data_IF_660639211845
#
_entry.id   IF_660639211845
#
_cell.length_a   1.000
_cell.length_b   1.000
_cell.length_c   1.000
_cell.angle_alpha   90.00
_cell.angle_beta   90.00
_cell.angle_gamma   90.00
#
_symmetry.space_group_name_H-M   'P 1'
#
loop_
_entity.id
_entity.type
_entity.pdbx_description
1 polymer ?
#
# COMPACT_ATOMS: atom_id res chain seq x y z
N UNK A 1 17.11 -0.91 -30.52
CA UNK A 1 17.63 -1.06 -29.55
C UNK A 1 16.63 -1.31 -28.18
N UNK A 2 16.30 -2.76 -28.07
CA UNK A 2 16.14 -3.78 -27.22
C UNK A 2 17.05 -3.91 -26.28
N UNK A 3 17.49 -3.68 -24.96
CA UNK A 3 17.38 -4.15 -23.59
C UNK A 3 16.52 -3.12 -22.66
N UNK A 4 15.73 -4.11 -22.26
CA UNK A 4 14.88 -3.26 -21.17
C UNK A 4 13.87 -3.88 -20.42
N UNK A 5 12.71 -4.93 -21.43
CA UNK A 5 11.90 -5.46 -20.43
C UNK A 5 11.29 -6.75 -20.88
N UNK A 6 12.60 -7.63 -20.51
CA UNK A 6 12.00 -9.11 -20.30
C UNK A 6 14.16 -9.59 -19.39
N UNK A 7 14.04 -8.54 -18.71
CA UNK A 7 15.23 -9.46 -17.92
C UNK A 7 14.21 -10.45 -16.98
N UNK A 8 13.85 -11.43 -17.21
CA UNK A 8 13.43 -12.30 -16.10
C UNK A 8 14.40 -12.01 -14.94
N UNK A 9 13.75 -11.47 -13.63
CA UNK A 9 14.47 -11.11 -12.33
C UNK A 9 14.81 -12.36 -11.65
N UNK A 10 15.98 -13.32 -12.01
CA UNK A 10 16.65 -14.27 -10.98
C UNK A 10 16.36 -14.18 -9.57
N UNK A 11 15.02 -14.59 -9.07
CA UNK A 11 14.65 -14.89 -7.35
C UNK A 11 16.05 -15.46 -7.39
N UNK A 12 16.70 -14.10 -5.87
CA UNK A 12 17.68 -15.22 -4.97
C UNK A 12 16.85 -15.60 -3.86
N UNK A 13 15.87 -15.50 -3.14
CA UNK A 13 15.09 -16.44 -2.80
C UNK A 13 13.38 -16.23 -2.58
N UNK A 14 13.53 -17.34 -2.77
CA UNK A 14 11.44 -17.49 -3.40
C UNK A 14 10.61 -18.09 -2.39
N UNK A 15 10.87 -17.23 -0.88
CA UNK A 15 10.17 -17.32 -0.04
C UNK A 15 9.31 -17.02 0.19
N UNK A 16 8.05 -16.83 -0.09
CA UNK A 16 6.74 -15.70 0.19
C UNK A 16 5.89 -15.89 2.06
N UNK A 17 6.90 -16.09 2.87
CA UNK A 17 6.59 -16.42 3.88
C UNK A 17 6.32 -15.19 5.14
N UNK A 18 7.89 -14.43 4.66
CA UNK A 18 8.53 -13.56 5.41
C UNK A 18 8.86 -12.43 5.28
N UNK A 19 10.12 -12.34 3.88
CA UNK A 19 10.21 -11.01 3.31
C UNK A 19 10.12 -11.33 2.07
N UNK A 20 9.19 -11.98 1.32
CA UNK A 20 8.82 -12.10 0.08
C UNK A 20 9.16 -12.27 -1.07
N UNK A 21 9.47 -12.53 -2.50
CA UNK A 21 10.47 -12.82 -3.64
C UNK A 21 11.71 -11.69 -3.79
N UNK A 22 12.48 -12.15 -3.15
CA UNK A 22 13.65 -10.98 -3.36
C UNK A 22 14.53 -10.96 -5.12
N UNK A 23 14.25 -10.13 -5.96
CA UNK A 23 14.67 -10.01 -7.11
C UNK A 23 16.44 -9.49 -7.12
N UNK A 24 17.36 -9.72 -7.81
CA UNK A 24 18.73 -9.59 -7.82
C UNK A 24 18.65 -7.42 -7.55
N UNK A 25 17.81 -6.81 -8.41
CA UNK A 25 17.86 -5.66 -8.33
C UNK A 25 17.64 -5.28 -6.69
N UNK A 26 16.15 -5.48 -6.63
CA UNK A 26 15.98 -5.94 -5.08
C UNK A 26 16.78 -5.96 -3.78
N UNK A 27 17.61 -7.16 -4.01
CA UNK A 27 18.49 -7.19 -3.00
C UNK A 27 19.55 -6.18 -2.97
N UNK A 28 20.35 -5.68 -4.50
CA UNK A 28 21.17 -4.29 -4.38
C UNK A 28 20.84 -3.50 -3.88
N UNK A 29 19.40 -2.91 -3.87
CA UNK A 29 18.78 -1.91 -3.07
C UNK A 29 18.81 -2.52 -1.56
N UNK A 30 18.97 -3.89 -1.09
CA UNK A 30 18.42 -3.63 0.19
C UNK A 30 19.89 -3.09 0.96
N UNK A 31 20.81 -3.72 0.16
CA UNK A 31 22.53 -4.11 0.62
C UNK A 31 22.58 -2.21 0.65
N UNK A 32 22.20 -1.85 -0.44
CA UNK A 32 22.75 -0.06 -0.21
C UNK A 32 22.28 0.50 0.78
N UNK A 33 21.01 0.41 0.96
CA UNK A 33 19.96 0.67 2.05
C UNK A 33 20.55 0.30 3.54
N UNK A 34 20.60 -0.81 3.92
CA UNK A 34 21.25 -1.38 5.28
C UNK A 34 22.52 -0.75 5.09
N UNK A 35 23.50 -0.92 4.30
CA UNK A 35 24.75 -0.21 4.25
C UNK A 35 25.00 0.98 4.19
N UNK A 36 24.02 2.05 3.83
CA UNK A 36 23.93 3.74 4.04
C UNK A 36 23.60 3.57 5.76
N UNK A 37 22.24 3.02 6.18
CA UNK A 37 22.04 3.15 7.35
C UNK A 37 22.91 2.77 8.30
N UNK A 38 23.67 1.55 8.37
CA UNK A 38 25.13 1.19 9.12
C UNK A 38 26.67 2.08 8.67
N UNK A 39 26.78 2.85 7.92
CA UNK A 39 27.42 3.88 7.61
C UNK A 39 27.57 5.08 8.61
N UNK A 40 25.82 5.36 8.18
CA UNK A 40 25.47 6.73 9.13
C UNK A 40 25.38 6.49 10.19
N UNK A 41 25.58 5.17 10.84
CA UNK A 41 25.77 5.29 12.64
C UNK A 41 26.63 5.29 12.69
N UNK A 42 27.73 4.41 11.94
CA UNK A 42 28.95 4.05 12.41
C UNK A 42 30.14 5.38 12.28
N UNK A 43 29.87 5.62 11.05
CA UNK A 43 31.21 6.33 10.17
C UNK A 43 31.40 7.84 11.49
N UNK A 44 32.68 7.94 11.44
CA UNK A 44 33.02 8.85 12.57
C UNK A 44 32.68 8.96 13.57
N UNK A 45 32.01 8.05 14.56
CA UNK A 45 31.62 8.12 15.77
C UNK A 45 32.90 7.95 16.94
N UNK A 46 32.90 8.64 17.84
CA UNK A 46 33.91 8.53 18.77
C UNK A 46 33.40 7.39 20.02
N UNK A 47 32.21 7.46 20.43
CA UNK A 47 31.76 6.89 21.30
C UNK A 47 30.02 5.95 21.18
N UNK A 48 30.12 5.11 22.52
CA UNK A 48 28.33 4.48 21.93
C UNK A 48 27.42 5.17 22.14
N UNK A 49 27.36 5.97 23.24
CA UNK A 49 26.53 6.78 23.17
C UNK A 49 26.13 8.31 22.18
N UNK A 50 27.34 8.37 21.73
CA UNK A 50 27.42 9.19 20.34
C UNK A 50 26.49 8.64 18.88
N UNK A 51 27.02 6.99 19.08
CA UNK A 51 26.25 6.19 17.95
C UNK A 51 24.70 6.26 18.51
N UNK A 52 24.52 5.87 19.94
CA UNK A 52 23.34 5.60 20.33
C UNK A 52 22.41 6.99 19.53
N UNK A 53 22.79 8.35 19.93
CA UNK A 53 22.12 9.05 19.96
C UNK A 53 21.76 9.43 18.27
N UNK A 54 22.62 9.35 17.40
CA UNK A 54 22.66 8.99 16.06
C UNK A 54 21.54 8.17 15.54
N UNK A 55 21.52 6.60 16.29
CA UNK A 55 20.33 5.77 15.67
C UNK A 55 18.70 6.13 16.21
N UNK A 56 18.95 7.39 17.11
CA UNK A 56 17.68 7.98 17.58
C UNK A 56 17.06 9.01 15.91
N UNK A 57 18.14 9.45 16.29
CA UNK A 57 18.04 9.92 14.32
C UNK A 57 17.67 9.45 13.86
N UNK A 58 18.25 8.57 13.03
CA UNK A 58 17.99 7.70 12.19
C UNK A 58 16.57 6.90 12.19
N UNK A 59 16.35 6.84 13.31
CA UNK A 59 14.92 5.81 13.47
C UNK A 59 13.89 6.70 12.88
N UNK A 60 14.29 8.41 13.39
CA UNK A 60 13.16 9.31 12.65
C UNK A 60 12.98 9.29 11.07
N UNK A 61 14.43 9.34 10.59
CA UNK A 61 14.33 9.49 9.59
C UNK A 61 13.58 7.99 8.60
N UNK A 62 13.73 6.92 8.87
CA UNK A 62 13.68 5.54 8.78
C UNK A 62 12.28 5.40 8.82
N UNK A 63 11.31 6.59 9.87
CA UNK A 63 9.88 6.58 9.94
C UNK A 63 9.62 7.21 8.82
N UNK A 64 9.64 8.45 8.31
CA UNK A 64 9.22 9.42 7.62
C UNK A 64 7.88 8.67 6.33
N UNK A 65 9.28 7.33 5.62
CA UNK A 65 8.37 7.10 4.55
C UNK A 65 7.30 6.13 5.24
N UNK A 66 6.97 5.49 6.67
CA UNK A 66 5.87 5.11 6.59
C UNK A 66 4.74 5.78 7.09
N UNK A 67 4.66 7.53 6.96
CA UNK A 67 3.57 8.20 7.05
C UNK A 67 3.54 9.01 6.23
N UNK A 68 4.31 9.54 5.23
CA UNK A 68 4.15 10.20 4.05
C UNK A 68 2.70 10.76 3.50
N UNK A 69 1.89 9.36 3.14
CA UNK A 69 0.50 9.55 3.11
C UNK A 69 0.03 8.73 3.81
N UNK A 70 -1.60 8.51 4.30
CA UNK A 70 -2.32 7.68 4.08
C UNK A 70 -2.85 6.23 3.34
N UNK A 71 -2.73 6.47 2.19
CA UNK A 71 -2.70 5.56 1.43
C UNK A 71 -1.51 4.96 0.41
N UNK A 72 -1.10 3.57 0.63
CA UNK A 72 0.48 3.23 0.03
C UNK A 72 0.27 3.49 -1.41
N UNK A 73 -0.98 2.99 -2.31
CA UNK A 73 -1.20 3.13 -3.31
C UNK A 73 -1.06 4.40 -4.35
N UNK A 74 -1.61 5.79 -3.31
CA UNK A 74 -0.71 6.70 -4.10
C UNK A 74 0.57 6.82 -4.34
N UNK A 75 1.88 6.48 -3.20
CA UNK A 75 2.77 6.69 -2.97
C UNK A 75 3.78 5.78 -4.23
N UNK A 76 3.04 4.28 -4.09
CA UNK A 76 3.28 3.41 -5.17
C UNK A 76 3.03 3.68 -6.83
N UNK A 77 1.94 4.74 -7.34
CA UNK A 77 2.06 5.23 -8.39
C UNK A 77 2.86 6.62 -8.59
N UNK A 78 2.80 7.40 -7.13
CA UNK A 78 3.72 8.33 -7.54
C UNK A 78 5.19 8.25 -7.47
N UNK A 79 5.78 6.95 -6.85
CA UNK A 79 7.11 6.89 -7.17
C UNK A 79 6.75 6.00 -8.63
N UNK A 80 5.98 5.49 -8.86
CA UNK A 80 6.39 4.70 -10.81
C UNK A 80 6.25 3.20 -10.13
N UNK A 81 6.55 2.64 -8.76
CA UNK A 81 6.64 1.35 -8.46
C UNK A 81 5.18 0.25 -8.14
N UNK A 82 5.63 -0.67 -8.12
CA UNK A 82 4.44 -1.74 -7.98
C UNK A 82 4.06 -1.67 -6.51
N UNK A 83 2.88 -1.80 -5.92
CA UNK A 83 2.47 -1.89 -4.24
C UNK A 83 2.75 -2.84 -4.07
N UNK A 84 3.49 -4.35 -4.41
CA UNK A 84 3.77 -5.14 -3.82
C UNK A 84 5.49 -4.47 -3.48
N UNK A 85 5.98 -3.90 -4.14
CA UNK A 85 7.30 -3.29 -3.95
C UNK A 85 7.13 -2.04 -3.05
N UNK A 86 6.53 -1.63 -3.34
CA UNK A 86 6.24 -0.17 -1.77
C UNK A 86 5.91 -0.56 -0.51
N UNK A 87 5.06 -1.58 -0.68
CA UNK A 87 5.09 -2.61 0.65
C UNK A 87 6.33 -3.31 1.42
N UNK A 88 7.21 -3.68 0.47
CA UNK A 88 8.53 -3.92 1.00
C UNK A 88 9.10 -3.28 1.61
N UNK A 89 9.20 -1.92 0.66
CA UNK A 89 9.75 -0.90 1.35
C UNK A 89 9.23 -0.06 2.79
N UNK A 90 8.11 0.00 3.26
CA UNK A 90 7.36 -0.12 3.92
C UNK A 90 8.18 -1.07 5.42
N UNK A 91 8.00 -2.59 4.97
CA UNK A 91 8.40 -3.19 5.91
C UNK A 91 10.11 -2.82 6.49
N UNK A 92 10.83 -2.53 5.69
CA UNK A 92 12.22 -2.57 5.37
C UNK A 92 12.64 -1.65 6.22
N UNK A 93 11.90 -0.19 6.06
CA UNK A 93 11.44 0.58 7.08
C UNK A 93 11.18 0.92 8.66
N UNK A 94 10.11 0.36 8.39
CA UNK A 94 9.72 -0.02 10.00
C UNK A 94 10.52 -1.29 10.85
N UNK A 95 11.31 -2.03 10.24
CA UNK A 95 12.37 -3.10 10.55
C UNK A 95 13.30 -2.18 11.54
N UNK A 96 13.67 -1.05 10.35
CA UNK A 96 15.38 -0.70 10.62
C UNK A 96 14.92 0.68 11.55
N UNK A 97 14.10 1.36 11.60
CA UNK A 97 13.43 2.14 12.54
C UNK A 97 13.23 1.78 14.24
N UNK A 98 12.73 0.46 14.07
CA UNK A 98 12.79 -0.50 14.77
C UNK A 98 14.48 -1.15 15.34
N UNK A 99 14.89 -1.21 14.74
CA UNK A 99 16.79 -1.78 14.72
C UNK A 99 17.43 -0.42 15.88
N UNK A 100 16.95 0.48 15.68
CA UNK A 100 17.72 1.72 15.74
C UNK A 100 17.04 1.83 17.09
N UNK A 101 15.54 2.06 17.52
CA UNK A 101 14.84 2.13 18.34
C UNK A 101 15.84 0.86 19.71
N UNK A 102 15.75 0.37 19.12
CA UNK A 102 16.28 -0.89 20.29
C UNK A 102 17.67 -0.65 20.60
N UNK A 103 18.10 -0.21 20.07
CA UNK A 103 19.89 0.32 20.06
C UNK A 103 20.22 1.80 20.75
N UNK A 104 19.59 2.45 19.88
CA UNK A 104 18.96 3.86 21.44
C UNK A 104 18.82 3.54 22.91
N UNK A 105 17.78 2.70 22.84
CA UNK A 105 16.88 2.61 23.84
C UNK A 105 18.18 1.90 24.65
N UNK A 106 18.49 0.79 24.36
CA UNK A 106 19.54 -0.39 25.02
C UNK A 106 20.61 0.57 25.64
N UNK A 107 21.31 1.27 25.10
CA UNK A 107 22.13 2.43 25.19
C UNK A 107 22.37 3.18 26.22
N UNK A 108 21.12 3.88 25.84
CA UNK A 108 20.25 4.90 27.07
C UNK A 108 19.85 3.81 28.41
N UNK A 109 19.36 2.94 28.57
CA UNK A 109 18.89 2.05 29.82
C UNK A 109 19.99 1.83 30.71
N UNK A 110 21.58 1.47 29.80
CA UNK A 110 22.56 1.26 30.62
C UNK A 110 23.53 2.17 30.97
N UNK A 111 23.25 3.50 30.68
CA UNK A 111 24.44 4.87 30.79
C UNK A 111 23.14 5.43 31.93
N UNK A 112 21.58 5.64 31.67
CA UNK A 112 20.99 6.23 32.94
C UNK A 112 20.27 5.36 33.84
N UNK A 113 20.95 5.65 35.26
CA UNK A 113 20.47 4.74 36.33
C UNK A 113 19.29 4.65 36.62
N UNK A 114 18.88 3.57 36.38
CA UNK A 114 17.76 2.53 37.79
C UNK A 114 16.43 3.14 37.36
N UNK A 115 15.71 2.57 36.20
CA UNK A 115 13.90 2.65 36.27
C UNK A 115 13.60 2.23 38.29
N UNK A 116 13.73 3.39 38.45
CA UNK A 116 12.92 3.21 40.17
C UNK A 116 11.43 3.57 40.19
N UNK A 117 10.86 3.77 41.04
CA UNK A 117 9.44 3.89 41.20
C UNK A 117 8.77 5.45 41.25
N UNK A 118 10.08 6.07 40.97
CA UNK A 118 9.58 7.61 41.11
C UNK A 118 9.70 8.47 40.06
N UNK A 119 10.44 7.73 38.70
CA UNK A 119 10.99 8.55 37.68
C UNK A 119 9.34 9.57 36.99
N UNK A 120 9.75 10.93 36.90
CA UNK A 120 8.67 11.21 35.83
C UNK A 120 8.05 10.63 35.17
N UNK A 121 7.12 11.33 34.22
CA UNK A 121 6.07 10.83 33.42
C UNK A 121 6.58 11.02 32.37
N UNK A 122 7.82 12.14 32.23
CA UNK A 122 8.75 12.34 31.00
C UNK A 122 9.68 11.36 30.64
N UNK A 123 10.10 10.70 31.19
CA UNK A 123 11.33 9.80 31.52
C UNK A 123 10.59 8.33 30.87
N UNK A 124 9.29 7.63 30.85
CA UNK A 124 8.49 6.85 30.45
C UNK A 124 7.96 7.08 28.75
N UNK A 125 7.98 7.88 28.21
CA UNK A 125 7.65 8.23 27.04
C UNK A 125 8.43 8.07 25.65
N UNK A 126 9.82 7.83 26.65
CA UNK A 126 10.52 6.50 25.25
C UNK A 126 10.43 5.37 25.07
N UNK A 127 10.55 5.18 26.66
CA UNK A 127 9.81 3.43 26.91
C UNK A 127 8.65 3.03 25.79
N UNK A 128 7.77 3.97 26.34
CA UNK A 128 6.17 3.49 25.86
C UNK A 128 6.26 3.39 24.55
N UNK A 129 6.75 4.68 23.84
CA UNK A 129 6.85 4.42 22.26
C UNK A 129 8.03 3.17 22.09
N UNK A 130 9.34 3.08 22.38
CA UNK A 130 9.57 1.83 22.40
C UNK A 130 8.61 0.54 22.39
N UNK A 131 8.35 0.35 22.90
CA UNK A 131 7.10 -1.03 23.51
C UNK A 131 6.34 -0.86 22.25
N UNK A 132 5.51 0.29 21.93
CA UNK A 132 4.40 -0.08 20.57
C UNK A 132 5.18 -0.21 19.71
N UNK A 133 6.23 0.21 19.65
CA UNK A 133 7.14 0.07 18.23
C UNK A 133 7.23 -1.55 18.01
N UNK A 134 7.46 -2.08 18.80
CA UNK A 134 8.06 -3.48 19.21
C UNK A 134 6.77 -4.55 19.13
N UNK A 135 5.75 -3.61 19.49
CA UNK A 135 4.34 -4.39 19.84
C UNK A 135 3.97 -4.18 17.77
N UNK A 136 4.31 -3.21 17.56
CA UNK A 136 3.83 -2.84 15.91
C UNK A 136 4.01 -4.49 15.03
N UNK A 137 5.41 -4.62 15.64
CA UNK A 137 6.01 -5.69 14.31
C UNK A 137 5.88 -7.24 14.86
N UNK A 138 5.56 -7.36 16.01
CA UNK A 138 5.14 -8.43 16.51
C UNK A 138 3.63 -8.99 16.16
N UNK A 139 2.89 -7.53 15.54
CA UNK A 139 1.39 -8.18 15.23
C UNK A 139 1.39 -8.06 14.03
N UNK A 140 2.52 -7.13 13.05
CA UNK A 140 2.48 -7.53 11.67
C UNK A 140 3.33 -8.30 11.42
N UNK A 141 3.70 -9.93 11.65
CA UNK A 141 3.88 -11.24 11.79
C UNK A 141 2.65 -11.90 11.19
N UNK A 142 3.20 -12.84 9.72
CA UNK A 142 2.13 -13.20 9.28
C UNK A 142 1.41 -14.34 9.79
N UNK A 143 1.84 -14.72 11.31
CA UNK A 143 0.74 -15.21 12.31
C UNK A 143 -0.85 -14.83 12.33
N UNK A 144 -0.42 -13.56 13.08
CA UNK A 144 -1.14 -12.44 13.67
C UNK A 144 -2.28 -11.71 12.44
N UNK A 145 -1.05 -11.59 10.99
CA UNK A 145 -2.04 -10.99 10.22
C UNK A 145 -2.99 -11.22 8.86
N UNK A 146 -2.41 -12.90 8.92
CA UNK A 146 -3.12 -13.83 8.00
C UNK A 146 -4.08 -14.32 8.88
N UNK A 147 -4.76 -14.19 9.92
CA UNK A 147 -5.86 -14.96 11.13
C UNK A 147 -6.74 -13.38 11.38
N UNK A 148 -6.52 -12.54 11.47
CA UNK A 148 -7.22 -11.65 11.82
C UNK A 148 -6.85 -10.38 10.59
N UNK A 149 -6.83 -10.06 9.95
CA UNK A 149 -6.61 -8.86 9.13
C UNK A 149 -6.93 -7.38 9.07
N UNK A 150 -8.42 -7.47 9.06
CA UNK A 150 -8.78 -6.36 9.31
C UNK A 150 -8.92 -6.00 10.74
N UNK A 151 -8.81 -6.61 11.79
CA UNK A 151 -8.52 -6.59 13.11
C UNK A 151 -7.13 -5.38 13.46
N UNK A 152 -6.25 -6.14 12.55
CA UNK A 152 -4.60 -5.86 12.38
C UNK A 152 -4.47 -4.89 11.70
N UNK A 153 -4.95 -4.39 10.98
CA UNK A 153 -4.95 -3.01 10.15
C UNK A 153 -5.34 -2.05 10.66
N UNK A 154 -6.73 -2.14 11.50
CA UNK A 154 -6.98 -0.99 12.43
C UNK A 154 -6.00 -1.03 13.73
N UNK A 155 -5.83 -2.14 14.41
CA UNK A 155 -4.99 -1.86 15.79
C UNK A 155 -3.61 -1.43 15.07
N UNK A 156 -2.45 -1.63 13.77
CA UNK A 156 -1.51 -0.95 13.73
C UNK A 156 -1.48 0.18 13.04
N UNK A 157 -2.45 0.56 13.04
CA UNK A 157 -3.12 2.74 12.65
C UNK A 157 -3.44 3.41 13.63
N UNK A 158 -3.78 2.79 15.01
CA UNK A 158 -4.07 2.74 16.15
C UNK A 158 -3.03 3.29 17.08
N UNK A 159 -1.83 2.17 16.82
CA UNK A 159 -0.76 1.63 17.44
C UNK A 159 0.85 2.86 16.85
N UNK A 160 0.41 3.46 15.46
CA UNK A 160 0.99 4.11 14.81
C UNK A 160 1.02 5.19 14.76
N UNK A 161 -0.28 5.96 15.36
CA UNK A 161 -0.72 7.10 16.08
C UNK A 161 0.03 7.40 17.38
N UNK A 162 -0.28 5.96 18.25
CA UNK A 162 0.23 6.23 19.68
C UNK A 162 2.24 6.55 19.38
N UNK A 163 2.46 5.84 18.67
CA UNK A 163 4.15 5.82 18.26
C UNK A 163 4.19 7.23 17.75
N UNK A 164 3.86 8.46 17.17
CA UNK A 164 3.62 9.48 16.64
C UNK A 164 3.67 10.68 18.37
N UNK A 165 2.53 10.12 18.62
CA UNK A 165 2.07 10.67 20.09
C UNK A 165 3.49 11.00 20.96
N UNK A 166 4.09 9.64 21.30
CA UNK A 166 5.05 9.08 22.19
C UNK A 166 6.46 10.12 21.81
N UNK A 167 6.91 9.74 20.66
CA UNK A 167 7.79 9.94 19.82
C UNK A 167 8.19 11.44 19.85
N UNK A 168 6.75 12.31 19.79
CA UNK A 168 6.90 13.54 19.76
C UNK A 168 6.64 14.21 21.38
N UNK A 169 6.29 13.79 22.03
CA UNK A 169 6.54 14.07 23.71
C UNK A 169 7.98 14.19 23.76
N UNK A 170 8.82 12.93 23.53
CA UNK A 170 10.40 12.58 23.93
C UNK A 170 10.84 13.69 23.16
N UNK A 171 10.90 13.83 22.32
CA UNK A 171 11.41 14.79 21.33
C UNK A 171 11.52 16.13 22.17
N UNK A 172 10.48 16.44 22.88
CA UNK A 172 9.99 17.49 23.59
C UNK A 172 10.79 18.05 24.79
N UNK A 173 11.62 16.94 25.42
CA UNK A 173 12.07 16.55 26.45
C UNK A 173 13.81 16.84 26.47
N UNK A 174 13.84 16.81 25.20
CA UNK A 174 14.98 17.26 24.47
C UNK A 174 15.64 18.58 24.60
N UNK A 175 16.35 18.92 25.29
CA UNK A 175 16.17 20.86 25.28
C UNK A 175 16.98 21.44 24.14
N UNK A 176 17.82 20.70 23.16
CA UNK A 176 18.56 21.39 22.27
C UNK A 176 18.07 20.54 20.88
N UNK A 177 17.09 19.88 20.96
CA UNK A 177 16.68 19.03 19.53
C UNK A 177 16.24 19.86 18.39
N UNK A 178 16.88 19.18 17.48
CA UNK A 178 17.39 19.66 16.08
C UNK A 178 14.86 19.85 15.38
N UNK A 179 15.13 20.81 15.34
CA UNK A 179 13.77 20.51 15.24
C UNK A 179 13.76 20.73 13.55
N UNK A 180 14.29 21.18 12.60
CA UNK A 180 14.65 21.26 11.16
C UNK A 180 13.93 20.16 10.24
N UNK A 181 14.83 19.09 10.60
CA UNK A 181 14.32 17.85 9.91
C UNK A 181 12.56 17.61 9.87
N UNK A 182 11.95 17.76 11.18
CA UNK A 182 10.47 17.03 11.54
C UNK A 182 9.49 18.49 10.64
N UNK A 183 9.91 19.63 10.54
CA UNK A 183 9.40 20.76 9.82
C UNK A 183 9.81 20.35 8.35
N UNK A 184 10.46 19.95 6.95
CA UNK A 184 11.02 19.28 6.57
C UNK A 184 9.84 18.02 6.54
N UNK A 185 10.07 17.26 7.02
CA UNK A 185 9.00 16.17 6.82
C UNK A 185 7.38 16.57 7.11
N UNK A 186 7.24 17.56 8.43
CA UNK A 186 5.67 17.93 7.97
C UNK A 186 5.25 18.60 6.72
N UNK A 187 6.03 19.59 6.61
CA UNK A 187 5.78 20.04 4.80
C UNK A 187 5.89 18.69 3.73
N UNK A 188 6.45 17.94 3.61
CA UNK A 188 6.27 17.02 2.73
C UNK A 188 4.88 15.98 3.36
N UNK A 189 4.74 15.83 4.33
CA UNK A 189 3.09 14.97 4.57
C UNK A 189 2.37 15.78 4.39
N UNK A 190 2.33 16.93 4.81
CA UNK A 190 1.10 17.86 4.23
C UNK A 190 1.18 18.60 2.70
N UNK A 191 2.33 18.54 1.87
CA UNK A 191 1.84 18.63 0.99
C UNK A 191 1.61 17.08 -0.12
N UNK A 192 2.03 16.42 0.12
CA UNK A 192 1.05 14.85 -0.47
C UNK A 192 0.15 14.72 -0.12
N UNK A 193 -0.11 14.67 1.42
CA UNK A 193 -1.56 14.56 1.48
C UNK A 193 -2.64 15.70 1.10
N UNK A 194 -1.93 16.87 0.35
CA UNK A 194 -3.17 17.62 0.01
C UNK A 194 -3.35 17.16 -1.29
N UNK A 195 -2.32 17.02 -1.92
CA UNK A 195 -2.10 16.32 -3.44
C UNK A 195 -3.01 15.22 -3.58
N UNK A 196 -2.71 14.68 -2.44
CA UNK A 196 -3.80 13.32 -2.57
C UNK A 196 -5.07 13.84 -2.25
N UNK A 197 -5.36 14.52 -1.39
CA UNK A 197 -6.84 14.72 -1.14
C UNK A 197 -7.23 15.68 -2.48
N UNK A 198 -6.84 16.71 -3.15
CA UNK A 198 -6.93 17.22 -4.03
C UNK A 198 -7.34 16.20 -5.43
N UNK A 199 -6.25 14.66 -5.58
CA UNK A 199 -6.89 14.25 -6.33
C UNK A 199 -8.17 13.02 -6.24
N UNK A 200 -8.70 13.10 -4.81
CA UNK A 200 -9.77 12.76 -4.31
C UNK A 200 -10.68 13.66 -4.99
N UNK A 201 -11.31 14.65 -4.60
CA UNK A 201 -11.64 15.57 -4.54
C UNK A 201 -11.95 16.21 -6.49
N UNK A 202 -10.92 15.82 -7.40
CA UNK A 202 -10.96 16.10 -8.60
C UNK A 202 -11.81 14.90 -9.37
N UNK A 203 -11.44 13.97 -8.80
CA UNK A 203 -11.90 12.64 -9.71
C UNK A 203 -13.44 12.24 -9.35
N UNK A 204 -14.43 12.73 -8.02
CA UNK A 204 -15.21 12.09 -7.62
C UNK A 204 -16.22 13.28 -7.35
N UNK A 205 -15.79 14.23 -7.20
CA UNK A 205 -16.76 15.67 -7.29
C UNK A 205 -16.68 16.62 -8.13
N UNK A 206 -18.10 16.37 -9.14
CA UNK A 206 -18.20 17.95 -9.80
C UNK A 206 -19.42 18.58 -9.42
N UNK A 207 -19.57 20.00 -9.76
CA UNK A 207 -20.73 20.26 -9.73
C UNK A 207 -21.95 19.94 -10.71
N UNK A 208 -23.24 19.51 -9.59
CA UNK A 208 -24.06 18.79 -10.35
C UNK A 208 -24.06 17.06 -10.53
N UNK A 209 -22.61 16.31 -10.79
CA UNK A 209 -22.40 15.38 -10.93
C UNK A 209 -21.51 14.63 -9.68
N UNK A 210 -21.84 13.81 -8.95
CA UNK A 210 -21.25 12.99 -7.71
C UNK A 210 -21.05 11.86 -8.22
N UNK A 211 -19.79 10.71 -7.96
CA UNK A 211 -19.75 9.22 -8.25
C UNK A 211 -21.23 8.28 -7.63
N UNK A 212 -21.32 7.69 -8.40
CA UNK A 212 -22.37 6.66 -7.64
C UNK A 212 -22.02 5.47 -7.97
N UNK A 213 -22.21 4.51 -7.33
CA UNK A 213 -22.21 3.32 -6.76
C UNK A 213 -23.62 2.38 -7.07
N UNK A 214 -23.85 1.47 -8.74
CA UNK A 214 -24.72 0.34 -8.05
C UNK A 214 -24.53 -0.89 -8.12
N UNK A 215 -25.32 -1.59 -7.46
CA UNK A 215 -24.68 -2.95 -7.15
C UNK A 215 -25.72 -4.27 -7.65
N UNK A 216 -24.93 -4.90 -8.75
CA UNK A 216 -26.47 -6.01 -8.96
C UNK A 216 -26.10 -7.17 -7.97
N UNK A 217 -26.68 -7.84 -8.10
CA UNK A 217 -26.65 -9.46 -7.78
C UNK A 217 -26.06 -10.11 -8.68
N UNK A 218 -25.08 -10.68 -8.60
CA UNK A 218 -25.00 -12.36 -9.66
C UNK A 218 -25.10 -13.52 -9.19
N UNK A 219 -24.38 -13.74 -8.57
CA UNK A 219 -24.87 -14.84 -7.58
C UNK A 219 -24.59 -15.15 -5.97
N UNK A 220 -24.46 -16.04 -5.42
CA UNK A 220 -24.15 -16.03 -3.57
C UNK A 220 -23.09 -15.47 -2.98
N UNK A 221 -21.95 -15.33 -4.32
CA UNK A 221 -20.59 -15.58 -4.03
C UNK A 221 -19.74 -14.00 -4.93
N UNK A 222 -20.56 -13.72 -5.59
CA UNK A 222 -20.41 -12.37 -6.45
C UNK A 222 -21.61 -11.38 -6.83
N UNK A 223 -20.91 -10.37 -6.32
CA UNK A 223 -21.76 -8.87 -6.89
C UNK A 223 -21.01 -8.22 -8.18
N UNK A 224 -21.90 -7.66 -9.11
CA UNK A 224 -21.07 -6.99 -9.87
C UNK A 224 -21.36 -5.18 -9.09
N UNK A 225 -20.44 -4.43 -9.48
CA UNK A 225 -20.72 -3.07 -8.79
C UNK A 225 -20.13 -2.11 -9.92
N UNK A 226 -20.97 -1.37 -10.27
CA UNK A 226 -20.55 -0.15 -11.69
C UNK A 226 -20.75 0.59 -10.53
N UNK A 227 -19.36 1.67 -10.94
CA UNK A 227 -19.59 2.99 -10.45
C UNK A 227 -19.37 3.55 -11.99
N UNK A 228 -20.57 4.92 -11.44
CA UNK A 228 -20.90 5.85 -12.66
C UNK A 228 -20.35 7.28 -12.18
N UNK A 229 -19.72 7.88 -13.24
CA UNK A 229 -18.57 8.66 -12.37
C UNK A 229 -18.49 10.04 -13.14
N UNK A 230 -18.16 11.02 -12.21
CA UNK A 230 -18.69 12.77 -12.34
C UNK A 230 -17.96 12.83 -13.76
N UNK A 231 -16.56 12.32 -13.61
CA UNK A 231 -15.61 12.63 -14.76
C UNK A 231 -15.27 11.43 -16.12
N UNK A 232 -15.17 11.62 -16.85
CA UNK A 232 -13.95 9.56 -17.24
C UNK A 232 -12.83 10.19 -17.50
N UNK A 233 -12.61 9.16 -17.26
CA UNK A 233 -11.16 8.35 -17.12
C UNK A 233 -10.57 7.31 -17.76
N UNK A 234 -9.46 7.69 -18.05
CA UNK A 234 -8.75 6.37 -18.95
C UNK A 234 -8.27 5.43 -17.77
N UNK A 235 -8.50 4.26 -18.36
CA UNK A 235 -8.08 3.03 -17.54
C UNK A 235 -7.50 2.31 -18.43
N UNK A 236 -6.13 1.89 -17.80
CA UNK A 236 -5.69 0.46 -18.55
C UNK A 236 -5.90 -0.74 -17.76
N UNK A 237 -5.94 -2.08 -18.93
CA UNK A 237 -6.03 -3.24 -17.84
C UNK A 237 -5.48 -2.86 -16.98
N UNK A 238 -5.70 -4.07 -15.99
CA UNK A 238 -5.16 -4.61 -14.56
C UNK A 238 -5.25 -3.34 -13.61
N UNK A 239 -5.52 -2.43 -13.46
CA UNK A 239 -5.54 -0.93 -12.99
C UNK A 239 -6.58 -1.50 -12.20
N UNK A 240 -6.87 -0.89 -10.58
CA UNK A 240 -7.42 -0.90 -9.86
C UNK A 240 -7.80 0.26 -9.03
N UNK A 241 -8.88 0.39 -8.50
CA UNK A 241 -9.41 1.50 -7.74
C UNK A 241 -9.70 1.20 -6.10
N UNK A 242 -9.11 2.24 -5.52
CA UNK A 242 -9.42 2.37 -3.86
C UNK A 242 -11.02 2.76 -3.63
N UNK A 243 -12.26 2.04 -3.27
CA UNK A 243 -12.91 2.25 -3.09
C UNK A 243 -13.57 2.44 -1.85
N UNK A 244 -14.30 3.56 -1.35
CA UNK A 244 -14.75 3.88 -0.28
C UNK A 244 -16.61 4.72 -0.16
N UNK A 245 -17.05 3.28 0.46
CA UNK A 245 -18.76 3.65 0.39
C UNK A 245 -18.81 3.83 1.88
N UNK A 246 -19.18 5.63 1.86
CA UNK A 246 -19.69 5.96 3.26
C UNK A 246 -21.14 5.33 4.55
N UNK A 247 -21.92 4.78 3.31
CA UNK A 247 -22.83 4.52 3.96
C UNK A 247 -22.49 2.60 4.58
N UNK A 248 -21.21 2.39 4.28
CA UNK A 248 -20.71 0.91 4.96
C UNK A 248 -19.71 1.07 5.70
N UNK A 249 -18.89 1.87 5.49
CA UNK A 249 -17.77 1.84 6.97
C UNK A 249 -17.26 3.50 6.89
N UNK A 250 -16.98 3.78 7.94
CA UNK A 250 -16.65 4.92 8.03
C UNK A 250 -14.88 4.78 7.69
N UNK A 251 -14.34 5.93 6.73
CA UNK A 251 -12.93 6.53 6.47
C UNK A 251 -12.20 4.80 5.83
N UNK A 252 -12.40 4.02 5.17
CA UNK A 252 -12.16 2.86 4.65
C UNK A 252 -12.23 2.29 3.63
N UNK A 253 -11.13 2.86 2.82
CA UNK A 253 -11.13 2.02 1.36
C UNK A 253 -10.48 0.88 1.00
N UNK A 254 -10.84 0.56 0.06
CA UNK A 254 -11.02 -1.09 -0.06
C UNK A 254 -10.28 -1.30 -1.75
N UNK A 255 -9.47 -1.87 -2.22
CA UNK A 255 -8.88 -2.10 -3.40
C UNK A 255 -9.67 -3.18 -4.19
N UNK A 256 -10.28 -2.48 -5.59
CA UNK A 256 -10.91 -3.74 -6.22
C UNK A 256 -10.44 -3.16 -7.74
N UNK A 257 -9.86 -4.41 -8.49
CA UNK A 257 -9.51 -4.35 -10.04
C UNK A 257 -10.79 -3.74 -10.95
N UNK A 258 -10.47 -3.02 -11.90
CA UNK A 258 -11.59 -2.58 -12.83
C UNK A 258 -11.76 -3.90 -13.69
N UNK A 259 -12.60 -4.00 -14.17
CA UNK A 259 -13.08 -5.71 -14.91
C UNK A 259 -13.66 -4.94 -16.33
N UNK A 260 -13.94 -3.52 -16.58
CA UNK A 260 -14.41 -3.24 -17.80
C UNK A 260 -12.89 -2.04 -18.16
N UNK A 261 -13.15 -2.48 -19.86
CA UNK A 261 -12.01 -1.37 -20.26
C UNK A 261 -12.64 -1.01 -21.55
N UNK A 262 -12.67 0.31 -22.12
CA UNK A 262 -12.51 1.02 -23.24
C UNK A 262 -11.51 1.74 -23.53
N UNK A 263 -11.32 1.54 -25.41
CA UNK A 263 -10.27 2.77 -26.07
C UNK A 263 -10.30 4.22 -25.37
N UNK A 264 -11.62 4.64 -25.02
CA UNK A 264 -11.63 6.12 -24.92
C UNK A 264 -11.91 6.19 -23.32
N UNK A 265 -12.14 7.55 -22.76
CA UNK A 265 -12.16 7.86 -21.52
C UNK A 265 -13.80 7.16 -21.08
N UNK A 266 -13.56 6.55 -20.01
CA UNK A 266 -14.78 5.97 -19.50
C UNK A 266 -15.55 6.50 -18.16
N UNK A 267 -17.12 6.58 -18.63
CA UNK A 267 -17.63 7.13 -17.20
C UNK A 267 -18.06 6.23 -16.50
N UNK A 268 -18.49 4.42 -17.06
CA UNK A 268 -18.69 3.74 -16.05
C UNK A 268 -17.92 2.41 -15.93
N UNK A 269 -17.69 2.57 -14.59
CA UNK A 269 -16.53 1.24 -14.33
C UNK A 269 -17.34 -0.17 -13.67
N UNK A 270 -16.96 -1.24 -14.55
CA UNK A 270 -17.66 -2.39 -13.84
C UNK A 270 -16.27 -3.20 -12.97
N UNK A 271 -17.02 -3.39 -11.92
CA UNK A 271 -16.23 -4.24 -10.28
C UNK A 271 -16.52 -5.41 -10.67
N UNK A 272 -16.12 -6.45 -10.34
CA UNK A 272 -16.44 -8.13 -10.00
C UNK A 272 -15.87 -8.30 -8.76
N UNK A 273 -16.86 -8.30 -7.77
CA UNK A 273 -16.42 -8.27 -6.57
C UNK A 273 -16.81 -9.52 -5.69
N UNK A 274 -15.78 -10.76 -5.49
CA UNK A 274 -16.32 -11.60 -4.38
C UNK A 274 -16.47 -10.98 -3.58
N UNK A 275 -18.21 -11.88 -2.53
CA UNK A 275 -18.34 -12.00 -1.17
C UNK A 275 -17.34 -12.66 -0.28
N UNK A 276 -16.90 -11.92 0.28
CA UNK A 276 -16.08 -11.96 1.94
C UNK A 276 -16.65 -11.56 3.63
N UNK A 277 -15.81 -11.80 4.02
CA UNK A 277 -16.25 -11.09 5.00
C UNK A 277 -16.22 -9.76 5.40
N UNK A 278 -16.83 -9.24 6.27
CA UNK A 278 -16.43 -7.29 6.38
C UNK A 278 -17.51 -6.47 5.56
N UNK A 279 -16.67 -5.64 4.58
CA UNK A 279 -17.23 -4.39 3.54
C UNK A 279 -17.78 -5.59 2.23
N UNK A 280 -17.13 -6.78 1.51
CA UNK A 280 -17.58 -7.03 0.91
C UNK A 280 -19.10 -7.74 0.63
N UNK A 281 -19.25 -8.15 2.33
CA UNK A 281 -20.26 -8.63 2.44
C UNK A 281 -21.56 -8.13 2.81
N UNK A 282 -21.56 -6.77 3.47
CA UNK A 282 -22.41 -5.31 3.73
C UNK A 282 -22.20 -4.80 2.33
N UNK A 283 -21.50 -4.92 1.35
CA UNK A 283 -21.92 -4.87 0.16
C UNK A 283 -22.56 -5.38 -0.97
N UNK A 284 -22.76 -7.08 -0.53
CA UNK A 284 -23.79 -7.54 -1.54
C UNK A 284 -25.33 -7.58 -0.76
N UNK A 285 -24.90 -7.07 0.50
CA UNK A 285 -26.81 -7.03 1.14
C UNK A 285 -27.09 -5.99 0.76
N UNK A 286 -26.62 -5.16 0.34
CA UNK A 286 -27.20 -3.92 -0.63
C UNK A 286 -27.25 -4.05 -2.30
N UNK A 287 -27.22 -5.20 -2.48
CA UNK A 287 -27.54 -5.75 -3.60
C UNK A 287 -29.04 -5.46 -4.36
N UNK A 288 -29.12 -4.72 -5.51
CA UNK A 288 -30.16 -4.00 -6.41
C UNK A 288 -30.89 -3.01 -5.74
N UNK A 289 -29.49 -2.30 -4.69
CA UNK A 289 -29.58 -1.00 -4.35
C UNK A 289 -28.73 0.06 -5.09
N UNK A 290 -29.43 1.05 -6.10
CA UNK A 290 -29.59 2.01 -6.79
C UNK A 290 -28.47 3.14 -5.71
N UNK A 291 -27.73 4.11 -6.97
CA UNK A 291 -27.32 5.38 -6.46
C UNK A 291 -26.60 5.89 -4.77
N UNK A 292 -26.05 4.52 -4.30
CA UNK A 292 -24.73 4.83 -3.65
C UNK A 292 -23.94 5.52 -3.66
N UNK A 293 -23.75 6.38 -3.12
CA UNK A 293 -22.62 7.52 -2.49
C UNK A 293 -21.28 6.55 -2.56
N UNK A 294 -19.93 7.09 -3.42
CA UNK A 294 -18.80 6.16 -3.61
C UNK A 294 -18.08 7.31 -3.57
N UNK A 295 -16.93 7.29 -2.99
CA UNK A 295 -15.29 7.78 -3.08
C UNK A 295 -14.58 6.50 -4.07
N UNK A 296 -13.52 7.24 -4.69
CA UNK A 296 -12.20 6.55 -5.61
C UNK A 296 -11.34 7.05 -5.39
N UNK A 297 -9.96 6.38 -5.10
CA UNK A 297 -8.54 6.85 -5.55
C UNK A 297 -8.40 6.06 -6.61
N UNK A 298 -7.58 6.22 -7.56
CA UNK A 298 -7.03 5.84 -8.82
C UNK A 298 -6.93 6.59 -10.32
N UNK A 299 -6.90 5.85 -11.07
CA UNK A 299 -6.42 4.42 -11.17
C UNK A 299 -5.70 4.25 -10.38
N UNK A 300 -4.74 3.29 -10.12
CA UNK A 300 -3.84 2.52 -9.37
C UNK A 300 -3.26 1.49 -10.19
N UNK A 301 -2.13 0.99 -9.73
CA UNK A 301 -0.86 -0.10 -11.03
C UNK A 301 -0.81 0.52 -12.46
N UNK A 302 -0.39 -0.92 -12.71
CA UNK A 302 0.42 -0.66 -13.56
C UNK A 302 -0.17 -1.94 -15.06
N UNK A 303 -0.25 -1.21 -16.17
CA UNK A 303 -1.09 -2.31 -17.18
C UNK A 303 0.31 -3.15 -18.13
N UNK A 304 0.43 -3.79 -18.09
CA UNK A 304 1.10 -5.03 -19.07
C UNK A 304 0.74 -4.78 -20.53
N UNK A 305 2.32 -4.48 -21.60
CA UNK A 305 1.78 -3.45 -22.84
C UNK A 305 1.57 -5.23 -23.78
N UNK A 306 0.25 -5.92 -23.45
CA UNK A 306 0.08 -6.85 -24.36
C UNK A 306 0.36 -7.00 -25.42
N UNK A 307 0.10 -5.42 -26.21
CA UNK A 307 0.24 -5.19 -27.39
C UNK A 307 1.28 -5.35 -28.38
N UNK A 308 2.24 -5.25 -27.36
CA UNK A 308 3.80 -5.50 -28.14
C UNK A 308 4.28 -6.94 -28.35
N UNK A 309 3.29 -7.98 -27.87
CA UNK A 309 3.74 -9.20 -28.57
C UNK A 309 2.86 -9.94 -29.17
N UNK A 310 3.49 -11.08 -30.10
CA UNK A 310 2.74 -11.80 -30.63
C UNK A 310 2.27 -12.66 -29.74
N UNK A 311 3.06 -13.23 -28.84
CA UNK A 311 2.44 -14.77 -28.43
C UNK A 311 1.58 -14.22 -27.22
N UNK A 312 0.59 -14.14 -26.25
CA UNK A 312 0.10 -13.79 -24.99
C UNK A 312 -0.63 -15.04 -24.30
N UNK A 313 0.31 -15.23 -23.03
CA UNK A 313 -0.79 -16.42 -22.16
C UNK A 313 -0.78 -15.65 -21.32
N UNK A 314 -2.19 -15.58 -21.06
CA UNK A 314 -3.21 -14.96 -19.79
C UNK A 314 -3.51 -15.80 -18.78
N UNK A 315 -3.01 -16.11 -17.64
CA UNK A 315 -3.43 -16.71 -16.47
C UNK A 315 -4.05 -16.82 -15.52
N UNK A 316 -5.22 -17.16 -15.39
CA UNK A 316 -6.18 -16.51 -13.98
C UNK A 316 -6.58 -17.73 -13.11
N UNK A 317 -6.80 -17.62 -11.78
CA UNK A 317 -7.05 -18.20 -11.07
C UNK A 317 -8.48 -18.21 -10.14
N UNK A 318 -9.10 -18.37 -10.38
CA UNK A 318 -10.70 -18.01 -9.80
C UNK A 318 -11.15 -16.99 -9.85
N UNK A 319 -11.49 -15.87 -8.98
CA UNK A 319 -12.32 -14.75 -9.06
C UNK A 319 -11.04 -13.91 -9.96
N UNK A 320 -9.47 -14.30 -9.76
CA UNK A 320 -8.65 -13.58 -10.74
C UNK A 320 -8.83 -13.49 -11.93
N UNK A 321 -9.94 -14.24 -12.49
CA UNK A 321 -10.10 -13.78 -14.08
C UNK A 321 -10.45 -11.99 -14.35
N UNK A 322 -11.09 -11.44 -13.39
CA UNK A 322 -11.89 -10.17 -13.01
C UNK A 322 -10.41 -9.21 -13.68
N UNK A 323 -9.17 -9.49 -13.46
CA UNK A 323 -8.35 -8.91 -14.18
C UNK A 323 -7.18 -9.29 -15.30
N UNK A 324 -7.86 -9.95 -15.45
CA UNK A 324 -7.74 -10.73 -16.78
C UNK A 324 -8.43 -10.19 -18.17
N UNK A 325 -9.82 -10.05 -17.68
CA UNK A 325 -10.98 -9.69 -18.92
C UNK A 325 -10.90 -8.24 -19.48
N UNK A 326 -10.29 -7.40 -19.20
CA UNK A 326 -9.74 -6.37 -19.74
C UNK A 326 -8.61 -6.16 -20.23
N UNK A 327 -8.05 -7.07 -20.63
CA UNK A 327 -6.55 -7.74 -21.15
C UNK A 327 -7.37 -8.21 -22.35
N UNK A 328 -7.98 -8.74 -22.22
CA UNK A 328 -9.17 -9.87 -23.37
C UNK A 328 -9.79 -8.75 -24.36
N UNK A 329 -10.81 -7.51 -23.50
CA UNK A 329 -11.99 -6.78 -24.22
C UNK A 329 -10.63 -6.12 -24.77
N UNK A 330 -9.51 -5.62 -24.39
CA UNK A 330 -8.45 -4.91 -25.67
C UNK A 330 -7.42 -5.36 -26.42
N UNK A 331 -7.25 -6.36 -26.27
CA UNK A 331 -6.64 -7.10 -27.42
C UNK A 331 -7.83 -7.46 -28.53
N UNK A 332 -9.11 -7.80 -28.38
CA UNK A 332 -10.04 -8.23 -29.41
C UNK A 332 -10.84 -6.73 -29.76
N UNK A 333 -10.77 -5.52 -29.30
CA UNK A 333 -11.26 -4.28 -29.63
C UNK A 333 -9.46 -3.67 -30.96
N UNK A 334 -8.40 -3.98 -30.57
CA UNK A 334 -6.85 -4.06 -30.87
C UNK A 334 -7.47 -4.65 -32.68
N UNK A 335 -7.36 -6.00 -32.25
CA UNK A 335 -7.85 -7.03 -34.08
C UNK A 335 -9.03 -6.16 -34.41
N UNK A 336 -9.78 -5.88 -33.94
CA UNK A 336 -11.00 -5.07 -34.60
C UNK A 336 -10.67 -4.17 -35.32
N UNK A 337 -10.05 -2.95 -35.09
CA UNK A 337 -9.25 -2.01 -35.69
C UNK A 337 -8.03 -1.97 -36.43
N UNK A 338 -8.08 -3.60 -37.03
CA UNK A 338 -6.66 -3.83 -37.13
C UNK A 338 -5.23 -3.27 -36.98
N UNK A 339 -5.37 -2.80 -35.84
CA UNK A 339 -4.28 -2.18 -35.20
C UNK A 339 -3.09 -3.39 -34.69
N UNK A 340 -4.12 -4.93 -34.23
CA UNK A 340 -3.44 -5.88 -33.69
C UNK A 340 -3.28 -7.18 -34.68
N UNK A 341 -2.24 -7.47 -35.64
CA UNK A 341 -2.09 -8.47 -36.45
C UNK A 341 -1.37 -9.47 -35.97
N UNK A 342 -1.54 -10.97 -36.49
CA UNK A 342 -1.24 -11.96 -36.03
C UNK A 342 -1.25 -12.44 -34.31
N UNK A 343 -1.99 -11.82 -33.73
CA UNK A 343 -1.76 -12.15 -32.24
C UNK A 343 -2.37 -13.40 -32.06
N UNK A 344 -1.78 -14.73 -31.01
CA UNK A 344 -2.03 -15.45 -30.60
C UNK A 344 -2.06 -15.40 -29.43
N UNK A 345 -3.75 -15.63 -28.90
CA UNK A 345 -3.73 -15.60 -27.28
C UNK A 345 -4.82 -16.42 -26.96
N UNK A 346 -3.57 -17.16 -25.81
CA UNK A 346 -4.15 -18.48 -24.51
C UNK A 346 -4.46 -17.87 -23.46
N UNK A 347 -6.13 -18.30 -23.14
CA UNK A 347 -6.10 -17.66 -21.98
C UNK A 347 -6.61 -19.38 -21.10
N UNK A 348 -5.59 -19.66 -19.98
CA UNK A 348 -5.70 -20.54 -18.91
C UNK A 348 -6.25 -20.22 -17.74
N UNK A 349 -7.65 -20.49 -17.46
CA UNK A 349 -8.54 -20.12 -16.26
C UNK A 349 -8.73 -21.25 -15.60
N UNK A 350 -8.60 -21.05 -14.16
CA UNK A 350 -7.80 -22.59 -13.44
C UNK A 350 -9.25 -22.33 -12.57
N UNK A 351 -10.49 -23.01 -12.46
CA UNK A 351 -11.36 -22.48 -11.57
C UNK A 351 -11.44 -23.89 -10.27
N UNK A 352 -11.43 -23.73 -9.17
CA UNK A 352 -11.84 -24.75 -8.04
C UNK A 352 -13.08 -25.81 -8.19
N UNK A 353 -14.14 -24.86 -8.56
CA UNK A 353 -15.85 -25.99 -8.82
C UNK A 353 -16.63 -25.20 -10.59
N UNK A 354 -16.51 -25.51 -11.26
CA UNK A 354 -17.22 -24.94 -12.47
C UNK A 354 -18.81 -25.03 -11.59
N UNK A 355 -19.02 -24.69 -10.66
CA UNK A 355 -20.68 -23.88 -10.08
C UNK A 355 -20.84 -23.25 -11.20
N UNK A 356 -22.40 -23.35 -11.33
CA UNK A 356 -23.32 -23.19 -12.57
C UNK A 356 -22.97 -21.70 -12.66
N UNK A 357 -22.36 -20.40 -13.83
CA UNK A 357 -22.14 -20.01 -14.22
C UNK A 357 -23.38 -18.99 -14.71
#
# INVERSE_FOLDING_TARGET
VLPARAIGCYFLVNRYALIGPITVASAFFHVVYIGGNVISLAYGVDSITQAASRAGTLSLINMMPLYLTTHLSFLSDLFGVSLPTYRQLHRLCGLMAMGHVIFHGGVALTHHSRLSTGMPITDWYPLIGAAIIILLILLSLPLFRRLWYETFLRLHQLLAIGVVVFVFNHLMTIAEYQWRPLYIFIGIFCLLGAFYLASIIYNNLWPGSNSRLNVDYINDDLVSATITRSRPLNISPGQYLNIWVPSLSLFSSHPFTVASWESSSQTHLKLLIKQRSGFTKKLAHLSNKNDLRVFFSGPHGTSAPVGEFDYILLFATGFGIATVLPYVTKLVHGCNERGYKGKKVHIIWQVKNLGKV
#
